data_IF_734588122920
#
_entry.id   IF_734588122920
#
_cell.length_a   1.000
_cell.length_b   1.000
_cell.length_c   1.000
_cell.angle_alpha   90.00
_cell.angle_beta   90.00
_cell.angle_gamma   90.00
#
_symmetry.space_group_name_H-M   'P 1'
#
loop_
_entity.id
_entity.type
_entity.pdbx_description
1 polymer ?
#
# COMPACT_ATOMS: atom_id res chain seq x y z
N UNK A 1 14.17 -14.49 -20.16
CA UNK A 1 13.46 -13.93 -19.04
C UNK A 1 14.01 -14.31 -18.13
N UNK A 2 14.03 -13.44 -16.50
CA UNK A 2 15.44 -13.48 -15.47
C UNK A 2 14.18 -15.03 -14.25
N UNK A 3 15.41 -15.58 -13.74
CA UNK A 3 14.71 -16.32 -13.57
C UNK A 3 13.69 -16.63 -11.80
N UNK A 4 13.88 -15.36 -11.44
CA UNK A 4 13.14 -14.94 -10.57
C UNK A 4 12.01 -14.58 -11.10
N UNK A 5 11.75 -14.22 -12.13
CA UNK A 5 9.76 -13.91 -12.54
C UNK A 5 9.60 -14.96 -13.44
N UNK A 6 10.40 -15.98 -13.74
CA UNK A 6 9.99 -17.31 -13.81
C UNK A 6 9.51 -18.01 -12.92
N UNK A 7 10.09 -18.07 -11.43
CA UNK A 7 9.75 -18.80 -10.41
C UNK A 7 8.71 -18.05 -9.77
N UNK A 8 8.29 -16.64 -10.19
CA UNK A 8 6.91 -16.37 -9.96
C UNK A 8 5.92 -16.22 -10.61
N UNK A 9 5.62 -16.55 -11.67
CA UNK A 9 4.79 -17.18 -12.36
C UNK A 9 4.45 -18.44 -12.01
N UNK A 10 5.58 -19.01 -12.17
CA UNK A 10 4.72 -20.73 -11.67
C UNK A 10 4.40 -21.14 -10.66
N UNK A 11 4.82 -20.19 -9.27
CA UNK A 11 4.19 -19.95 -8.07
C UNK A 11 2.97 -19.72 -8.15
N UNK A 12 2.41 -18.44 -8.54
CA UNK A 12 1.10 -17.85 -9.32
C UNK A 12 0.56 -18.37 -9.36
N UNK A 13 0.78 -19.60 -10.50
CA UNK A 13 0.04 -21.11 -11.26
C UNK A 13 -0.19 -22.01 -10.83
N UNK A 14 0.30 -21.79 -9.29
CA UNK A 14 0.11 -23.17 -8.73
C UNK A 14 -1.17 -23.24 -7.33
N UNK A 15 -1.72 -24.24 -6.61
CA UNK A 15 -1.85 -24.83 -6.08
C UNK A 15 -1.79 -24.07 -4.60
N UNK A 16 -2.52 -23.37 -3.65
CA UNK A 16 -2.10 -22.32 -2.54
C UNK A 16 -1.25 -21.40 -2.74
N UNK A 17 -1.35 -20.09 -3.87
CA UNK A 17 -0.11 -19.46 -3.92
C UNK A 17 -0.24 -18.14 -2.76
N UNK A 18 -2.55 -18.20 -3.24
CA UNK A 18 -2.76 -17.03 -2.28
C UNK A 18 -2.91 -17.42 -0.67
N UNK A 19 -2.76 -18.55 -0.49
CA UNK A 19 -2.62 -19.31 1.00
C UNK A 19 -1.21 -19.03 1.66
N UNK A 20 -0.39 -19.13 0.80
CA UNK A 20 1.38 -18.64 1.19
C UNK A 20 1.24 -17.36 0.82
N UNK A 21 0.94 -16.32 0.58
CA UNK A 21 0.77 -14.91 0.42
C UNK A 21 -0.19 -14.27 1.70
N UNK A 22 -1.35 -15.48 2.31
CA UNK A 22 -1.81 -14.62 3.32
C UNK A 22 -0.71 -14.63 4.36
N UNK A 23 0.44 -15.59 4.43
CA UNK A 23 1.79 -15.37 5.30
C UNK A 23 2.35 -13.70 5.54
N UNK A 24 2.18 -13.21 4.46
CA UNK A 24 2.59 -11.62 4.19
C UNK A 24 1.75 -10.56 3.99
N UNK A 25 0.56 -11.35 3.72
CA UNK A 25 -0.51 -10.34 4.06
C UNK A 25 -2.02 -10.85 4.21
N UNK A 26 -1.59 -10.78 5.80
CA UNK A 26 -2.54 -11.49 6.17
C UNK A 26 -4.15 -10.38 6.09
N UNK A 27 -4.98 -10.80 5.74
CA UNK A 27 -6.33 -10.15 5.49
C UNK A 27 -7.12 -10.17 6.89
N UNK A 28 -7.43 -9.42 7.61
CA UNK A 28 -8.16 -9.21 9.07
C UNK A 28 -9.11 -8.90 8.58
N UNK A 29 -10.20 -9.61 9.35
CA UNK A 29 -11.60 -9.48 8.71
C UNK A 29 -12.11 -8.38 9.97
N UNK A 30 -11.59 -7.86 10.77
CA UNK A 30 -11.73 -7.83 12.22
C UNK A 30 -11.51 -6.26 12.23
N UNK A 31 -11.07 -5.43 11.37
CA UNK A 31 -10.61 -3.72 11.54
C UNK A 31 -11.57 -3.01 10.96
N UNK A 32 -12.87 -3.17 11.46
CA UNK A 32 -14.09 -1.63 11.39
C UNK A 32 -13.18 -0.84 11.97
N UNK A 33 -14.13 0.39 11.43
CA UNK A 33 -13.41 1.87 12.19
C UNK A 33 -14.03 1.63 13.34
N UNK A 34 -13.66 2.39 14.56
CA UNK A 34 -14.75 2.73 15.71
C UNK A 34 -15.18 3.96 15.28
N UNK A 35 -16.33 4.11 15.23
CA UNK A 35 -16.86 6.28 15.39
C UNK A 35 -17.37 5.96 16.79
N UNK A 36 -16.76 7.43 17.50
CA UNK A 36 -17.31 7.88 18.87
C UNK A 36 -18.90 7.67 19.12
N UNK A 37 -19.13 7.61 19.87
CA UNK A 37 -20.28 7.67 20.35
C UNK A 37 -20.97 8.80 20.26
N UNK A 38 -20.45 9.84 20.76
CA UNK A 38 -20.96 11.38 21.06
C UNK A 38 -21.06 11.91 19.28
N UNK A 39 -20.11 11.48 18.39
CA UNK A 39 -19.90 11.59 16.92
C UNK A 39 -21.56 10.93 16.03
N UNK A 40 -21.77 9.71 16.99
CA UNK A 40 -22.69 8.84 16.37
C UNK A 40 -24.30 9.80 16.79
N UNK A 41 -24.03 10.40 17.78
CA UNK A 41 -24.93 11.17 18.36
C UNK A 41 -25.10 12.01 17.67
N UNK A 42 -24.05 13.17 17.60
CA UNK A 42 -24.22 14.38 16.51
C UNK A 42 -24.88 14.06 15.03
N UNK A 43 -24.48 12.78 14.51
CA UNK A 43 -24.98 12.95 13.16
C UNK A 43 -26.50 12.20 13.13
N UNK A 44 -27.07 11.25 14.19
CA UNK A 44 -28.56 11.01 14.40
C UNK A 44 -29.33 12.68 14.62
N UNK A 45 -28.64 13.07 15.17
CA UNK A 45 -29.15 14.74 15.55
C UNK A 45 -29.22 15.38 14.40
N UNK A 46 -28.37 15.71 13.48
CA UNK A 46 -28.15 16.39 12.28
C UNK A 46 -29.09 15.71 11.17
N UNK A 47 -29.31 14.07 11.00
CA UNK A 47 -30.01 13.89 10.30
C UNK A 47 -31.59 14.23 10.53
N UNK A 48 -32.30 13.76 12.11
CA UNK A 48 -33.39 13.87 12.74
C UNK A 48 -33.84 15.31 11.68
N UNK A 49 -32.72 16.27 12.47
CA UNK A 49 -33.28 18.01 12.26
C UNK A 49 -33.28 18.14 10.71
N UNK A 50 -32.77 17.20 9.69
CA UNK A 50 -32.36 17.70 8.08
C UNK A 50 -31.13 18.73 8.10
N UNK A 51 -30.84 18.92 9.15
CA UNK A 51 -29.66 19.97 8.82
C UNK A 51 -28.32 19.52 8.14
N UNK A 52 -28.24 19.71 6.83
CA UNK A 52 -27.55 19.28 5.80
C UNK A 52 -25.98 20.05 6.09
N UNK A 53 -25.88 21.29 6.65
CA UNK A 53 -24.71 21.66 6.70
C UNK A 53 -23.88 20.89 7.83
N UNK A 54 -24.51 20.63 8.85
CA UNK A 54 -24.28 20.43 10.28
C UNK A 54 -23.71 18.52 9.84
N UNK A 55 -24.98 17.99 9.05
CA UNK A 55 -24.22 16.51 8.96
C UNK A 55 -23.54 16.55 8.05
N UNK A 56 -22.74 17.00 7.20
CA UNK A 56 -21.43 17.35 5.92
C UNK A 56 -20.48 17.67 6.43
N UNK A 57 -20.72 18.99 7.92
CA UNK A 57 -19.64 19.44 8.85
C UNK A 57 -19.33 18.60 9.78
N UNK A 58 -19.80 17.81 10.55
CA UNK A 58 -19.81 16.22 11.02
C UNK A 58 -18.78 14.94 10.41
N UNK A 59 -19.74 14.75 8.86
CA UNK A 59 -19.25 13.42 8.41
C UNK A 59 -17.78 13.68 7.92
N UNK A 60 -17.29 14.86 7.26
CA UNK A 60 -16.23 15.34 6.98
C UNK A 60 -15.13 15.44 7.43
N UNK A 61 -15.35 16.11 8.99
CA UNK A 61 -14.40 15.87 9.60
C UNK A 61 -14.06 15.38 10.70
N UNK A 62 -14.90 14.49 11.09
CA UNK A 62 -14.49 13.65 11.85
C UNK A 62 -14.70 11.73 11.37
N UNK A 63 -15.03 11.67 10.49
CA UNK A 63 -15.38 10.23 9.89
C UNK A 63 -14.32 10.19 9.02
N UNK A 64 -13.09 9.55 9.18
CA UNK A 64 -12.22 8.94 8.66
C UNK A 64 -12.51 8.37 6.67
N UNK A 65 -13.75 7.55 6.63
CA UNK A 65 -14.81 7.40 5.61
C UNK A 65 -15.47 7.95 5.34
N UNK A 66 -16.23 8.74 4.55
CA UNK A 66 -17.20 9.02 4.04
C UNK A 66 -18.25 8.46 3.57
N UNK A 67 -19.64 8.25 4.05
CA UNK A 67 -20.61 6.83 3.60
C UNK A 67 -20.65 6.97 2.57
N UNK A 68 -20.41 8.27 1.30
CA UNK A 68 -20.92 8.02 0.51
C UNK A 68 -19.84 8.58 -1.08
N UNK A 69 -20.09 7.57 -1.84
CA UNK A 69 -18.82 8.14 -3.51
C UNK A 69 -19.73 9.02 -3.91
N UNK A 70 -18.69 10.15 -3.66
CA UNK A 70 -19.24 11.00 -4.75
C UNK A 70 -17.59 11.72 -5.16
N UNK A 71 -17.19 12.80 -5.83
CA UNK A 71 -16.42 13.12 -6.19
C UNK A 71 -16.07 14.78 -5.67
N UNK A 72 -17.13 14.98 -5.37
CA UNK A 72 -17.14 16.55 -4.61
C UNK A 72 -16.68 16.43 -3.12
N UNK A 73 -16.94 15.34 -2.38
CA UNK A 73 -16.72 15.27 -1.42
C UNK A 73 -14.95 15.16 -0.70
N UNK A 74 -13.98 14.82 -2.15
CA UNK A 74 -12.46 14.96 -1.80
C UNK A 74 -12.31 16.91 -1.67
N UNK A 75 -12.71 17.22 -2.67
CA UNK A 75 -13.15 19.03 -2.11
C UNK A 75 -13.86 19.41 -1.35
N UNK A 76 -15.08 19.04 -0.96
CA UNK A 76 -15.15 19.59 0.53
C UNK A 76 -14.73 19.23 1.63
N UNK A 77 -14.08 18.32 1.98
CA UNK A 77 -12.85 17.83 2.97
C UNK A 77 -11.92 18.74 3.12
N UNK A 78 -11.36 19.02 1.61
CA UNK A 78 -10.01 19.95 2.32
C UNK A 78 -10.51 21.21 2.08
N UNK A 79 -11.60 22.25 1.31
CA UNK A 79 -11.82 23.40 2.19
C UNK A 79 -13.23 23.92 3.02
N UNK A 80 -13.28 23.33 4.35
CA UNK A 80 -14.25 23.45 4.90
C UNK A 80 -15.50 24.43 4.74
N UNK A 81 -15.34 26.06 4.44
CA UNK A 81 -16.00 26.68 3.92
C UNK A 81 -16.89 26.68 2.28
N UNK A 82 -16.40 25.64 1.79
CA UNK A 82 -17.15 25.12 0.31
C UNK A 82 -18.35 24.55 0.88
N UNK A 83 -18.27 24.13 2.04
CA UNK A 83 -19.52 23.24 2.51
C UNK A 83 -20.67 24.59 3.09
N UNK A 84 -20.37 25.61 3.17
CA UNK A 84 -21.44 26.78 3.55
C UNK A 84 -21.52 27.39 1.43
N UNK A 85 -20.90 27.96 0.85
CA UNK A 85 -20.71 27.91 -0.31
C UNK A 85 -21.45 27.69 -1.54
N UNK A 86 -21.60 26.05 -1.09
CA UNK A 86 -22.33 25.25 -2.27
C UNK A 86 -23.89 25.04 -1.84
N UNK A 87 -24.55 25.39 -1.39
CA UNK A 87 -25.95 25.03 -0.79
C UNK A 87 -26.85 23.89 -1.52
N UNK A 88 -26.36 24.06 -2.77
CA UNK A 88 -27.40 23.04 -3.83
C UNK A 88 -26.20 22.00 -3.52
N UNK A 89 -25.36 21.41 -3.58
CA UNK A 89 -24.39 20.27 -3.33
C UNK A 89 -24.61 20.03 -2.08
N UNK A 90 -24.68 20.61 -1.56
CA UNK A 90 -24.84 20.12 0.15
C UNK A 90 -26.49 19.43 0.16
N UNK A 91 -27.32 20.25 -0.31
CA UNK A 91 -28.44 19.69 -0.49
C UNK A 91 -28.64 17.99 -0.90
N UNK A 92 -28.07 18.51 -2.12
CA UNK A 92 -27.99 16.88 -2.74
C UNK A 92 -27.39 15.96 -1.99
N UNK A 93 -26.02 15.97 -1.52
CA UNK A 93 -25.71 15.35 -0.44
C UNK A 93 -26.61 14.63 0.78
N UNK A 94 -27.05 15.83 1.36
CA UNK A 94 -27.89 15.25 2.79
C UNK A 94 -29.13 14.73 2.20
N UNK A 95 -29.92 14.55 0.99
CA UNK A 95 -30.75 14.41 0.94
C UNK A 95 -30.72 12.91 0.68
N UNK A 96 -29.50 11.89 -0.05
CA UNK A 96 -28.94 11.16 -0.24
C UNK A 96 -28.56 10.60 1.05
N UNK A 97 -27.93 11.21 2.34
CA UNK A 97 -27.37 10.65 3.25
C UNK A 97 -29.02 10.44 4.02
N UNK A 98 -29.91 10.79 4.18
CA UNK A 98 -31.55 10.86 4.40
C UNK A 98 -31.96 9.30 3.96
N UNK A 99 -31.66 9.67 2.77
CA UNK A 99 -32.60 8.18 1.94
C UNK A 99 -31.25 6.83 2.40
N UNK A 100 -30.17 6.97 3.05
CA UNK A 100 -29.33 6.38 3.30
C UNK A 100 -29.60 5.59 4.77
N UNK A 101 -30.14 6.81 5.77
CA UNK A 101 -30.63 6.50 6.95
C UNK A 101 -29.30 6.34 8.17
N UNK A 102 -29.06 6.65 9.28
CA UNK A 102 -28.13 6.44 10.40
C UNK A 102 -27.44 5.21 10.35
N UNK A 103 -28.34 4.08 9.96
CA UNK A 103 -27.54 2.73 10.16
C UNK A 103 -26.71 2.36 8.98
N UNK A 104 -27.36 2.90 8.14
CA UNK A 104 -26.22 2.40 6.57
C UNK A 104 -25.10 3.48 6.34
N UNK A 105 -25.12 4.90 7.23
CA UNK A 105 -24.47 5.56 7.01
C UNK A 105 -22.87 5.10 8.37
N UNK A 106 -23.36 4.60 9.11
CA UNK A 106 -22.62 4.15 10.35
C UNK A 106 -21.72 2.85 9.90
N UNK A 107 -22.76 2.29 9.24
CA UNK A 107 -21.91 0.79 8.67
C UNK A 107 -21.13 1.21 7.29
N UNK A 108 -21.12 1.96 6.19
CA UNK A 108 -20.27 2.78 5.13
C UNK A 108 -19.19 3.49 6.04
N UNK A 109 -19.48 4.25 6.54
CA UNK A 109 -18.12 4.58 7.74
C UNK A 109 -17.34 4.01 8.49
N UNK A 110 -17.62 3.03 8.93
CA UNK A 110 -17.22 1.98 9.57
C UNK A 110 -16.43 0.81 8.94
N UNK A 111 -16.52 0.91 7.65
CA UNK A 111 -15.58 -0.41 7.12
C UNK A 111 -14.24 -0.43 6.98
N UNK A 112 -13.34 -1.21 6.58
CA UNK A 112 -11.99 -1.21 7.23
C UNK A 112 -11.49 -0.46 5.88
N UNK A 113 -10.35 0.39 6.53
CA UNK A 113 -9.34 0.53 5.58
C UNK A 113 -9.03 -0.09 4.50
N UNK A 114 -8.90 0.34 3.28
CA UNK A 114 -8.73 -0.40 1.90
C UNK A 114 -7.76 -1.23 2.08
N UNK A 115 -7.46 -2.35 1.26
CA UNK A 115 -6.29 -3.82 1.74
C UNK A 115 -4.97 -2.91 1.18
N UNK A 116 -5.04 -2.05 -0.38
CA UNK A 116 -3.89 -1.98 -1.03
C UNK A 116 -3.05 -0.25 0.12
N UNK A 117 -3.61 0.02 1.17
CA UNK A 117 -3.04 1.01 1.85
C UNK A 117 -2.57 0.23 3.37
N UNK A 118 -2.91 -1.08 3.28
CA UNK A 118 -2.49 -2.01 4.59
C UNK A 118 -0.73 -2.46 4.33
N UNK A 119 -0.30 -2.85 3.02
CA UNK A 119 -0.02 -3.63 2.47
C UNK A 119 1.94 -3.05 2.82
N UNK A 120 1.84 -2.02 2.68
CA UNK A 120 3.91 -1.78 2.92
C UNK A 120 3.94 -1.95 4.43
N UNK A 121 2.81 -1.41 5.49
CA UNK A 121 3.04 -1.90 6.69
C UNK A 121 3.23 -3.89 7.23
N UNK A 122 2.15 -4.29 5.98
CA UNK A 122 2.25 -5.86 6.65
C UNK A 122 3.26 -6.01 6.16
N UNK A 123 4.12 -5.89 4.60
CA UNK A 123 5.52 -6.78 4.29
C UNK A 123 6.25 -5.81 4.89
N UNK A 124 6.82 -4.93 6.06
CA UNK A 124 7.52 -4.71 6.93
C UNK A 124 7.61 -6.07 8.15
N UNK A 125 6.09 -5.82 8.44
CA UNK A 125 6.83 -6.72 9.65
C UNK A 125 6.70 -8.14 8.82
N UNK A 126 6.02 -8.65 7.99
CA UNK A 126 6.47 -9.81 7.46
C UNK A 126 7.75 -10.49 7.60
N UNK A 127 8.83 -8.72 7.29
CA UNK A 127 10.19 -8.94 6.99
C UNK A 127 10.61 -9.62 8.59
N UNK A 128 10.10 -9.07 9.56
CA UNK A 128 10.57 -9.67 10.69
C UNK A 128 11.00 -10.89 10.86
N UNK A 129 10.17 -11.76 10.45
CA UNK A 129 9.76 -13.42 10.71
C UNK A 129 10.77 -13.81 9.66
N UNK A 130 11.61 -13.56 8.53
CA UNK A 130 12.31 -14.14 7.54
C UNK A 130 13.43 -14.42 8.57
N UNK A 131 13.65 -14.28 9.46
CA UNK A 131 15.06 -14.72 10.69
C UNK A 131 16.25 -14.18 10.43
N UNK A 132 16.43 -12.69 9.92
CA UNK A 132 17.08 -11.93 9.53
C UNK A 132 17.26 -10.93 10.94
N UNK A 133 18.44 -10.77 11.50
CA UNK A 133 18.32 -9.29 12.39
C UNK A 133 18.00 -7.81 11.83
N UNK A 134 17.37 -7.10 12.63
CA UNK A 134 16.68 -6.12 12.17
C UNK A 134 17.66 -5.29 12.80
N UNK A 135 18.71 -4.42 11.65
CA UNK A 135 19.67 -3.72 12.69
C UNK A 135 19.20 -1.76 12.75
N UNK A 136 19.98 -1.29 13.31
CA UNK A 136 19.96 0.03 13.13
C UNK A 136 20.72 0.67 11.90
N UNK A 137 20.71 2.10 11.18
CA UNK A 137 21.31 2.43 10.08
C UNK A 137 23.34 1.99 10.48
N UNK A 138 23.22 2.05 11.39
CA UNK A 138 25.29 1.91 11.99
C UNK A 138 25.89 0.76 12.05
N UNK A 139 24.63 -0.03 13.07
CA UNK A 139 24.64 -1.45 12.94
C UNK A 139 24.75 -2.31 11.56
N UNK A 140 23.66 -2.22 10.91
CA UNK A 140 23.80 -2.40 8.89
C UNK A 140 24.84 -2.10 8.21
N UNK A 141 25.74 -1.12 8.76
CA UNK A 141 26.76 -0.30 7.78
C UNK A 141 28.36 -2.19 8.33
N UNK A 142 28.16 -1.97 9.47
CA UNK A 142 29.43 -3.14 10.29
C UNK A 142 28.77 -4.19 9.83
N UNK A 143 27.71 -4.78 9.58
CA UNK A 143 27.63 -5.81 10.05
C UNK A 143 28.10 -7.11 8.56
N UNK A 144 28.64 -8.47 8.33
CA UNK A 144 28.86 -8.85 7.71
C UNK A 144 28.11 -9.70 7.08
N UNK A 145 26.97 -10.62 7.50
CA UNK A 145 26.26 -11.58 7.29
C UNK A 145 24.87 -10.59 6.69
N UNK A 146 24.14 -11.57 6.80
CA UNK A 146 22.92 -11.37 6.18
C UNK A 146 22.04 -10.28 7.25
N UNK A 147 21.23 -8.81 7.50
CA UNK A 147 20.53 -8.10 7.73
C UNK A 147 19.79 -7.24 7.02
N UNK A 148 18.56 -6.90 7.60
CA UNK A 148 17.60 -5.68 7.23
C UNK A 148 17.66 -4.43 7.82
N UNK A 149 17.60 -3.71 7.28
CA UNK A 149 17.53 -2.03 8.24
C UNK A 149 16.08 -1.98 9.17
N UNK A 150 16.01 -1.25 10.38
CA UNK A 150 14.82 -1.30 11.22
C UNK A 150 14.81 0.43 11.25
N UNK A 151 13.70 0.93 10.77
CA UNK A 151 13.32 2.06 10.45
C UNK A 151 11.96 2.48 9.68
N UNK A 152 11.51 3.33 9.37
CA UNK A 152 10.35 3.86 9.04
C UNK A 152 10.68 3.76 7.55
N UNK A 153 10.33 4.31 6.40
CA UNK A 153 9.97 5.00 5.11
C UNK A 153 11.27 5.92 4.73
N UNK A 154 11.37 6.79 5.65
CA UNK A 154 12.01 7.93 6.22
C UNK A 154 13.19 7.71 6.27
N UNK A 155 13.59 6.84 7.22
CA UNK A 155 14.92 5.80 7.51
C UNK A 155 15.20 5.00 6.46
N UNK A 156 14.90 4.39 6.03
CA UNK A 156 15.07 3.36 4.50
C UNK A 156 15.74 4.76 3.39
N UNK A 157 14.84 5.71 3.25
CA UNK A 157 15.34 6.33 2.18
C UNK A 157 16.53 7.16 2.53
N UNK A 158 16.64 8.07 3.75
CA UNK A 158 17.99 8.57 4.33
C UNK A 158 18.87 7.55 4.81
N UNK A 159 19.21 6.15 4.77
CA UNK A 159 19.76 5.33 4.74
C UNK A 159 20.45 4.98 3.30
N UNK A 160 19.69 5.05 2.63
CA UNK A 160 20.41 4.84 0.42
C UNK A 160 20.77 5.94 0.19
N UNK A 161 20.48 7.15 0.40
CA UNK A 161 20.44 8.40 0.42
C UNK A 161 22.10 8.91 0.57
N UNK A 162 21.87 8.69 2.18
CA UNK A 162 23.25 9.06 3.14
C UNK A 162 24.67 7.79 2.67
N UNK A 163 24.11 6.77 2.86
CA UNK A 163 25.50 5.34 2.47
C UNK A 163 25.49 4.78 1.23
N UNK A 164 24.68 4.59 0.22
CA UNK A 164 24.21 4.39 -1.14
C UNK A 164 24.93 5.25 -2.24
N UNK A 165 24.65 6.34 -2.00
CA UNK A 165 24.23 7.43 -2.89
C UNK A 165 23.55 7.11 -3.83
N UNK A 166 22.81 6.59 -3.71
CA UNK A 166 21.39 6.16 -4.48
C UNK A 166 20.46 7.75 -4.40
N UNK A 167 20.29 7.84 -5.57
CA UNK A 167 18.85 8.99 -5.86
C UNK A 167 17.66 8.16 -5.61
N UNK A 168 16.51 7.91 -5.09
CA UNK A 168 15.26 7.52 -5.19
C UNK A 168 14.50 8.46 -5.18
N UNK A 169 13.11 8.14 -6.51
CA UNK A 169 12.42 9.03 -6.63
C UNK A 169 10.92 9.10 -5.71
N UNK A 170 10.97 7.93 -5.13
CA UNK A 170 9.61 7.42 -4.10
C UNK A 170 10.36 6.72 -2.81
N UNK A 171 9.53 6.11 -2.33
CA UNK A 171 9.49 5.25 -1.22
C UNK A 171 10.38 4.05 -1.59
N UNK A 172 11.11 3.20 -0.73
CA UNK A 172 11.29 2.04 -0.48
C UNK A 172 10.69 0.82 0.30
N UNK A 173 10.48 -0.30 0.54
CA UNK A 173 10.07 -0.87 1.19
C UNK A 173 10.90 -1.61 1.73
N UNK A 174 12.08 -2.01 1.53
CA UNK A 174 13.65 -3.10 2.04
C UNK A 174 14.83 -2.43 1.59
N UNK A 175 15.40 -2.39 2.35
CA UNK A 175 17.15 -2.24 1.98
C UNK A 175 17.92 -3.49 3.48
N UNK A 176 18.48 -4.25 2.46
CA UNK A 176 19.20 -5.63 3.03
C UNK A 176 20.36 -5.32 3.02
N UNK A 177 21.02 -5.93 3.72
CA UNK A 177 22.65 -6.33 3.95
C UNK A 177 22.97 -7.62 3.34
N UNK A 178 23.40 -8.01 2.20
CA UNK A 178 23.88 -9.18 2.05
C UNK A 178 25.42 -9.29 1.63
N UNK A 179 26.27 -9.57 2.60
CA UNK A 179 27.73 -9.45 2.48
C UNK A 179 28.11 -7.85 2.68
N UNK A 180 28.80 -7.70 0.96
CA UNK A 180 28.90 -6.80 0.50
C UNK A 180 27.85 -6.02 -0.13
N UNK A 181 26.95 -6.69 -0.42
CA UNK A 181 25.96 -6.07 -1.10
C UNK A 181 24.88 -5.76 -0.74
N UNK A 182 24.14 -4.32 -1.02
CA UNK A 182 22.88 -4.08 -0.60
C UNK A 182 21.81 -4.38 -1.55
N UNK A 183 20.60 -4.93 -1.01
CA UNK A 183 19.35 -5.26 -1.44
C UNK A 183 18.36 -4.23 -1.80
N UNK A 184 17.86 -3.29 -1.93
CA UNK A 184 16.88 -2.19 -2.01
C UNK A 184 15.69 -2.84 -2.85
N UNK A 185 14.54 -2.55 -2.08
CA UNK A 185 13.19 -2.65 -3.01
C UNK A 185 11.72 -2.08 -2.63
N UNK A 186 11.04 -2.08 -3.46
CA UNK A 186 9.83 -1.69 -3.41
C UNK A 186 8.69 -2.87 -3.99
N UNK A 187 8.05 -2.93 -2.43
CA UNK A 187 6.24 -3.91 -2.42
C UNK A 187 5.24 -3.13 -2.88
N UNK A 188 4.72 -3.99 -4.08
CA UNK A 188 3.43 -3.77 -4.07
C UNK A 188 2.43 -5.00 -4.17
N UNK A 189 1.35 -5.40 -3.86
CA UNK A 189 0.28 -6.53 -4.43
C UNK A 189 -0.86 -5.76 -5.35
N UNK A 190 -0.60 -6.38 -6.38
CA UNK A 190 -1.48 -5.74 -7.81
C UNK A 190 -3.20 -6.76 -7.66
N UNK A 191 -4.02 -6.46 -7.15
CA UNK A 191 -5.03 -7.10 -6.93
C UNK A 191 -5.80 -6.78 -7.88
N UNK A 192 -5.76 -5.80 -8.98
CA UNK A 192 -6.71 -5.89 -10.24
C UNK A 192 -5.85 -5.44 -11.59
N UNK A 193 -6.27 -5.55 -12.83
CA UNK A 193 -5.57 -5.02 -14.23
C UNK A 193 -6.54 -3.34 -13.88
N UNK A 194 -5.78 -2.49 -14.15
CA UNK A 194 -5.82 -1.12 -14.73
C UNK A 194 -6.07 0.00 -13.48
N UNK A 195 -6.83 1.25 -13.72
CA UNK A 195 -7.18 2.10 -12.88
C UNK A 195 -5.50 2.61 -11.38
N UNK A 196 -5.80 2.72 -10.24
CA UNK A 196 -4.80 3.42 -9.98
C UNK A 196 -3.74 2.21 -9.67
N UNK A 197 -4.05 1.20 -10.36
CA UNK A 197 -2.92 -0.13 -10.37
C UNK A 197 -1.77 0.33 -11.33
N UNK A 198 -1.78 0.96 -12.11
CA UNK A 198 -0.66 1.08 -13.56
C UNK A 198 -0.14 2.01 -13.07
N UNK A 199 -0.07 3.17 -11.98
CA UNK A 199 0.54 3.88 -10.97
C UNK A 199 1.24 2.85 -9.79
N UNK A 200 0.70 2.40 -9.35
CA UNK A 200 1.40 1.58 -8.30
C UNK A 200 2.38 0.29 -8.94
N UNK A 201 2.18 -0.14 -9.99
CA UNK A 201 3.20 -0.74 -10.62
C UNK A 201 4.30 -0.11 -11.32
N UNK A 202 4.14 1.17 -11.88
CA UNK A 202 5.08 2.26 -12.38
C UNK A 202 6.32 2.19 -11.41
N UNK A 203 5.99 2.22 -9.73
CA UNK A 203 6.75 2.34 -8.96
C UNK A 203 8.16 1.87 -8.58
N UNK A 204 7.80 0.15 -8.21
CA UNK A 204 9.14 -1.04 -8.78
C UNK A 204 9.93 -0.95 -10.03
N UNK A 205 8.85 -0.75 -10.83
CA UNK A 205 9.50 -0.64 -12.14
C UNK A 205 10.52 0.97 -12.76
N UNK A 206 10.18 2.27 -12.03
CA UNK A 206 10.78 2.98 -11.04
C UNK A 206 12.26 3.01 -10.66
N UNK A 207 12.18 1.96 -9.74
CA UNK A 207 13.54 1.56 -8.84
C UNK A 207 14.21 0.41 -9.87
N UNK A 208 13.75 -0.56 -10.36
CA UNK A 208 14.57 -1.92 -11.28
C UNK A 208 15.02 -0.86 -12.34
N UNK A 209 14.70 0.12 -13.08
CA UNK A 209 15.20 0.53 -14.39
C UNK A 209 16.49 1.58 -13.86
N UNK A 210 16.26 2.49 -13.39
CA UNK A 210 17.51 3.03 -12.60
C UNK A 210 18.94 2.60 -12.48
N UNK A 211 19.90 3.20 -12.84
CA UNK A 211 21.23 2.91 -12.75
C UNK A 211 21.41 1.84 -11.98
N UNK A 212 22.42 0.95 -13.22
CA UNK A 212 22.93 0.03 -12.30
C UNK A 212 24.10 0.20 -11.45
N UNK A 213 24.22 0.23 -10.15
CA UNK A 213 25.36 0.28 -8.87
C UNK A 213 25.75 -0.91 -8.51
N UNK A 214 27.29 -1.19 -8.49
CA UNK A 214 28.14 -2.44 -8.93
C UNK A 214 27.94 -3.03 -6.64
N UNK A 215 27.40 -2.07 -5.81
CA UNK A 215 26.87 -2.63 -4.89
C UNK A 215 26.00 -2.89 -4.31
N UNK A 216 24.91 -2.69 -5.58
CA UNK A 216 23.56 -2.21 -4.73
C UNK A 216 22.65 -2.77 -5.96
N UNK A 217 22.02 -3.87 -5.44
CA UNK A 217 20.89 -4.87 -6.44
C UNK A 217 19.11 -4.24 -6.11
N UNK A 218 18.79 -3.80 -7.01
CA UNK A 218 17.37 -2.91 -7.16
C UNK A 218 16.10 -3.83 -7.69
N UNK A 219 15.43 -4.56 -6.44
CA UNK A 219 14.26 -5.73 -6.61
C UNK A 219 13.17 -5.01 -6.92
N UNK A 220 12.03 -5.62 -7.86
CA UNK A 220 10.66 -5.36 -7.51
C UNK A 220 9.88 -6.08 -6.84
N UNK A 221 9.29 -5.91 -5.71
CA UNK A 221 8.53 -7.28 -4.88
C UNK A 221 7.06 -6.63 -5.27
N UNK A 222 6.79 -7.93 -6.67
CA UNK A 222 5.52 -7.94 -6.67
C UNK A 222 4.57 -8.44 -6.51
N UNK A 223 3.33 -9.02 -6.25
CA UNK A 223 2.15 -9.96 -6.10
C UNK A 223 1.14 -9.29 -6.81
N UNK A 224 0.44 -11.00 -6.63
CA UNK A 224 -1.20 -10.76 -7.24
C UNK A 224 -1.27 -10.86 -8.51
N UNK A 225 -2.10 -10.31 -9.45
CA UNK A 225 -2.48 -10.84 -10.91
C UNK A 225 -1.78 -10.49 -12.11
N UNK A 226 -0.04 -9.67 -11.60
CA UNK A 226 0.83 -9.35 -12.20
C UNK A 226 1.54 -11.00 -12.99
N UNK A 227 1.70 -11.76 -11.85
CA UNK A 227 2.00 -13.38 -12.18
C UNK A 227 1.27 -13.78 -13.07
N UNK A 228 0.08 -13.93 -13.20
CA UNK A 228 -1.11 -14.66 -13.96
C UNK A 228 -0.49 -14.79 -15.57
N UNK A 229 -0.66 -15.90 -16.04
CA UNK A 229 -0.32 -15.79 -17.53
C UNK A 229 -1.57 -15.62 -18.73
N UNK A 230 -1.09 -13.95 -18.68
CA UNK A 230 -2.22 -13.11 -18.99
C UNK A 230 -1.55 -12.17 -20.44
N UNK A 231 -2.27 -11.84 -21.51
CA UNK A 231 -1.95 -10.67 -22.35
C UNK A 231 -1.79 -9.59 -21.79
N UNK A 232 -1.80 -9.72 -20.64
CA UNK A 232 -1.75 -7.82 -20.04
C UNK A 232 -0.50 -7.59 -19.86
N UNK A 233 -1.03 -6.01 -20.60
CA UNK A 233 0.43 -4.77 -20.57
C UNK A 233 1.35 -4.89 -19.40
N UNK A 234 0.73 -4.87 -17.85
CA UNK A 234 1.49 -5.26 -16.98
C UNK A 234 2.57 -6.27 -16.83
N UNK A 235 1.44 -7.78 -16.70
CA UNK A 235 2.55 -8.82 -17.45
C UNK A 235 3.85 -8.52 -18.19
N UNK A 236 3.53 -8.44 -19.55
CA UNK A 236 4.11 -8.03 -20.54
C UNK A 236 5.10 -7.76 -20.20
N UNK A 237 4.84 -6.92 -19.40
CA UNK A 237 6.07 -5.16 -18.98
C UNK A 237 7.16 -6.17 -18.42
N UNK A 238 6.69 -6.91 -17.56
CA UNK A 238 7.62 -7.31 -16.27
C UNK A 238 8.57 -8.49 -17.32
N UNK A 239 7.47 -9.67 -17.96
CA UNK A 239 8.45 -10.35 -18.10
C UNK A 239 9.31 -10.24 -19.34
N UNK A 240 9.22 -9.00 -20.52
CA UNK A 240 9.82 -8.84 -21.76
C UNK A 240 11.07 -8.06 -21.55
N UNK A 241 11.08 -7.54 -20.10
CA UNK A 241 12.43 -6.46 -19.64
C UNK A 241 13.31 -7.30 -19.17
N UNK A 242 14.27 -8.33 -18.87
CA UNK A 242 14.72 -8.82 -18.00
C UNK A 242 14.94 -8.24 -16.67
N UNK A 243 13.61 -7.80 -15.81
CA UNK A 243 13.50 -7.79 -14.83
C UNK A 243 14.22 -8.24 -13.98
N UNK A 244 14.69 -7.94 -12.52
CA UNK A 244 14.86 -8.41 -11.56
C UNK A 244 13.53 -8.13 -10.17
N UNK A 245 12.54 -8.75 -10.59
CA UNK A 245 11.47 -8.59 -10.08
C UNK A 245 10.86 -10.14 -9.46
N UNK A 246 10.46 -10.31 -8.33
CA UNK A 246 9.73 -11.36 -8.02
C UNK A 246 8.73 -11.39 -7.18
N UNK A 247 7.79 -12.37 -6.50
CA UNK A 247 6.93 -12.96 -5.36
C UNK A 247 7.85 -12.37 -4.14
N UNK A 248 7.11 -11.88 -3.29
CA UNK A 248 7.34 -11.90 -1.16
C UNK A 248 8.15 -13.26 -1.34
N UNK A 249 7.04 -13.90 -1.71
CA UNK A 249 7.27 -15.90 -1.33
C UNK A 249 8.83 -16.37 -1.58
N UNK A 250 9.52 -15.44 -2.73
CA UNK A 250 10.84 -16.31 -3.35
C UNK A 250 12.00 -14.79 -2.60
N UNK A 251 11.43 -13.85 -2.06
CA UNK A 251 12.48 -13.07 -1.37
C UNK A 251 14.17 -13.57 -0.41
N UNK A 252 12.78 -14.81 0.11
CA UNK A 252 14.18 -15.37 1.58
C UNK A 252 15.50 -16.10 0.36
N UNK A 253 14.70 -16.97 -0.59
CA UNK A 253 15.40 -17.74 -1.06
C UNK A 253 16.23 -16.49 -2.35
N UNK A 254 15.93 -15.62 -2.47
CA UNK A 254 16.78 -14.80 -3.56
C UNK A 254 18.22 -13.74 -2.81
N UNK A 255 17.61 -13.61 -1.23
CA UNK A 255 18.73 -13.10 -0.43
C UNK A 255 19.76 -13.88 -0.26
N UNK A 256 19.39 -15.59 0.01
CA UNK A 256 20.10 -16.37 0.77
C UNK A 256 21.62 -17.04 -0.92
N UNK A 257 20.43 -16.59 -2.22
CA UNK A 257 21.44 -16.95 -3.24
C UNK A 257 22.25 -16.23 -3.42
N UNK A 258 22.61 -14.61 -2.72
CA UNK A 258 23.67 -13.62 -3.33
C UNK A 258 24.73 -13.82 -2.96
#
# INVERSE_FOLDING_TARGET
MNVWVKKSIELANSPGYLDKLHSVYPMDLSDLRVIPKDTQERISKALKEKDFEKLLQVLLNELELFPIKDSYVAFLRKNPEAVRNNPKTVNRLGERLIKMGITEILRASTQPKETNRKIGPLFQRWLSTLGYPLLSSNELLTHRGIALLKGSDKDLRDFVKKNLQVSLKKGIDLVAKVKDVYVIGEAKFLTDFGGHQNAQFSDPLGLIQSRKDKKVLRIGILDGVIWLRTQNKMHLSVIKKDRLAMSALLLKEFIEAI
#
